data_IF_087452124578
#
_entry.id   IF_087452124578
#
_cell.length_a   1.000
_cell.length_b   1.000
_cell.length_c   1.000
_cell.angle_alpha   90.00
_cell.angle_beta   90.00
_cell.angle_gamma   90.00
#
_symmetry.space_group_name_H-M   'P 1'
#
loop_
_entity.id
_entity.type
_entity.pdbx_description
1 polymer ?
#
# COMPACT_ATOMS: atom_id res chain seq x y z
N UNK A 1 -7.98 -9.89 17.06
CA UNK A 1 -7.98 -9.89 15.95
C UNK A 1 -9.47 -9.60 15.21
N UNK A 2 -9.95 -8.51 14.49
CA UNK A 2 -11.00 -8.16 14.00
C UNK A 2 -11.46 -9.03 12.97
N UNK A 3 -12.88 -9.46 13.14
CA UNK A 3 -13.78 -10.80 12.88
C UNK A 3 -13.82 -10.17 11.02
N UNK A 4 -13.52 -10.61 9.93
CA UNK A 4 -13.95 -10.23 8.29
C UNK A 4 -14.70 -10.81 8.52
N UNK A 5 -15.80 -9.76 8.39
CA UNK A 5 -17.23 -10.73 7.44
C UNK A 5 -17.36 -11.22 5.85
N UNK A 6 -18.10 -12.62 6.19
CA UNK A 6 -18.02 -13.63 5.07
C UNK A 6 -18.19 -12.72 3.54
N UNK A 7 -18.65 -11.87 3.58
CA UNK A 7 -19.35 -11.04 2.19
C UNK A 7 -17.79 -10.48 1.74
N UNK A 8 -17.02 -9.72 3.08
CA UNK A 8 -15.98 -9.12 2.45
C UNK A 8 -14.82 -10.11 2.09
N UNK A 9 -15.16 -11.49 2.62
CA UNK A 9 -14.09 -12.56 1.69
C UNK A 9 -14.43 -13.12 1.07
N UNK A 10 -15.92 -13.06 0.12
CA UNK A 10 -15.88 -13.29 -0.97
C UNK A 10 -15.84 -12.00 -1.86
N UNK A 11 -16.04 -11.62 -1.63
CA UNK A 11 -15.49 -9.87 -2.35
C UNK A 11 -13.97 -9.88 -2.97
N UNK A 12 -12.99 -9.94 -1.99
CA UNK A 12 -11.69 -9.74 -1.56
C UNK A 12 -11.19 -11.68 -2.70
N UNK A 13 -11.84 -12.69 -2.70
CA UNK A 13 -11.12 -13.67 -3.45
C UNK A 13 -11.29 -13.34 -5.00
N UNK A 14 -12.23 -12.02 -5.98
CA UNK A 14 -12.19 -11.98 -7.01
C UNK A 14 -11.34 -11.24 -7.02
N UNK A 15 -10.54 -10.34 -6.30
CA UNK A 15 -9.36 -9.39 -6.66
C UNK A 15 -8.18 -9.79 -7.26
N UNK A 16 -8.06 -8.54 -8.48
CA UNK A 16 -6.61 -9.06 -9.13
C UNK A 16 -5.68 -7.86 -8.83
N UNK A 17 -6.28 -6.87 -8.67
CA UNK A 17 -5.24 -5.75 -8.98
C UNK A 17 -5.79 -4.74 -7.20
N UNK A 18 -4.59 -4.50 -6.42
CA UNK A 18 -4.48 -3.69 -5.61
C UNK A 18 -3.87 -2.10 -5.88
N UNK A 19 -5.00 -1.41 -6.34
CA UNK A 19 -3.60 0.06 -6.37
C UNK A 19 -3.95 0.86 -5.29
N UNK A 20 -2.96 1.71 -5.07
CA UNK A 20 -3.04 2.22 -3.55
C UNK A 20 -2.48 4.12 -3.84
N UNK A 21 -3.16 5.61 -3.41
CA UNK A 21 -2.10 6.10 -3.09
C UNK A 21 -1.18 6.27 -1.78
N UNK A 22 -0.28 7.11 -2.27
CA UNK A 22 1.08 6.73 -1.48
C UNK A 22 1.35 7.15 -0.22
N UNK A 23 0.80 9.21 -0.13
CA UNK A 23 1.26 9.53 0.84
C UNK A 23 -0.21 9.57 1.98
N UNK A 24 0.22 9.36 3.02
CA UNK A 24 -0.84 8.80 4.07
C UNK A 24 -1.74 7.20 3.36
N UNK A 25 -1.06 6.54 2.51
CA UNK A 25 -1.39 4.83 2.78
C UNK A 25 -0.24 4.66 2.78
N UNK A 26 0.18 4.64 2.00
CA UNK A 26 2.59 3.75 2.04
C UNK A 26 2.97 4.69 3.04
N UNK A 27 2.92 5.71 3.16
CA UNK A 27 3.54 6.43 4.12
C UNK A 27 2.30 7.06 5.32
N UNK A 28 3.10 7.48 6.71
CA UNK A 28 2.31 8.36 7.59
C UNK A 28 1.58 9.68 6.84
N UNK A 29 1.92 10.55 6.10
CA UNK A 29 1.41 11.12 5.31
C UNK A 29 2.55 12.79 5.63
N UNK A 30 3.62 11.72 6.54
CA UNK A 30 4.83 12.70 6.77
C UNK A 30 5.75 12.93 5.49
N UNK A 31 6.41 14.08 5.23
CA UNK A 31 7.75 14.74 4.60
C UNK A 31 8.54 15.34 5.23
N UNK A 32 10.09 14.55 5.00
CA UNK A 32 10.93 15.27 5.78
C UNK A 32 11.80 16.09 4.86
N UNK A 33 11.89 17.02 4.93
CA UNK A 33 12.91 18.12 4.04
C UNK A 33 13.88 18.84 4.82
N UNK A 34 15.11 18.26 3.37
CA UNK A 34 16.63 18.91 4.25
C UNK A 34 17.22 18.68 3.84
N UNK A 35 18.60 19.45 3.05
CA UNK A 35 19.63 19.50 2.47
C UNK A 35 19.58 19.35 0.77
N UNK A 36 18.53 19.52 0.48
CA UNK A 36 18.14 19.58 -0.79
C UNK A 36 17.61 18.16 -1.17
N UNK A 37 16.90 17.09 -0.33
CA UNK A 37 15.98 15.97 -0.13
C UNK A 37 15.28 16.13 0.36
N UNK A 38 14.47 15.12 -0.19
CA UNK A 38 13.00 14.71 0.11
C UNK A 38 13.10 13.27 0.71
N UNK A 39 12.61 12.93 1.69
CA UNK A 39 12.58 11.29 2.38
C UNK A 39 10.74 10.94 2.82
N UNK A 40 10.64 9.98 2.41
CA UNK A 40 8.91 9.62 2.95
C UNK A 40 9.28 7.95 3.54
N UNK A 41 8.70 8.05 4.61
CA UNK A 41 8.54 6.28 5.63
C UNK A 41 7.82 6.16 4.88
N UNK A 42 7.97 4.64 5.03
CA UNK A 42 7.48 3.48 4.68
C UNK A 42 7.33 2.66 5.75
N UNK A 43 6.75 1.60 6.17
CA UNK A 43 6.58 0.82 7.21
C UNK A 43 6.95 -0.49 6.22
N UNK A 44 8.05 -1.70 7.00
CA UNK A 44 8.40 -2.98 6.27
C UNK A 44 7.40 -4.36 6.44
N UNK A 45 6.20 -3.67 7.67
CA UNK A 45 5.16 -4.87 7.18
C UNK A 45 4.18 -4.68 6.15
N UNK A 46 4.23 -3.87 5.77
CA UNK A 46 3.45 -3.21 4.66
C UNK A 46 4.35 -4.08 3.31
N UNK A 47 5.37 -3.70 3.15
CA UNK A 47 6.32 -3.95 1.96
C UNK A 47 6.08 -5.75 2.10
N UNK A 48 5.99 -6.37 3.09
CA UNK A 48 5.89 -7.60 3.33
C UNK A 48 4.02 -7.93 3.04
N UNK A 49 3.39 -7.59 3.27
CA UNK A 49 2.05 -7.74 2.91
C UNK A 49 2.13 -7.70 1.17
N UNK A 50 2.67 -6.56 0.70
CA UNK A 50 2.75 -6.03 -0.84
C UNK A 50 3.08 -7.40 -2.12
N UNK A 51 4.37 -7.74 -0.93
CA UNK A 51 4.87 -9.06 -1.47
C UNK A 51 4.34 -10.24 -1.44
N UNK A 52 3.95 -10.42 -0.51
CA UNK A 52 3.02 -11.77 -0.46
C UNK A 52 2.02 -11.76 -1.34
N UNK A 53 1.05 -10.44 -1.82
CA UNK A 53 -0.16 -10.39 -3.11
C UNK A 53 0.47 -10.44 -4.22
N UNK A 54 1.67 -10.11 -4.27
CA UNK A 54 2.20 -9.54 -5.72
C UNK A 54 2.44 -11.51 -5.87
N UNK A 55 3.39 -12.49 -4.61
CA UNK A 55 3.04 -13.61 -5.13
C UNK A 55 1.94 -14.21 -5.34
N UNK A 56 1.04 -14.31 -4.92
CA UNK A 56 -0.10 -14.42 -4.89
C UNK A 56 -1.36 -14.22 -6.58
N UNK A 57 -0.74 -13.58 -6.95
CA UNK A 57 -0.73 -12.73 -8.85
C UNK A 57 -1.41 -11.98 -8.56
N UNK A 58 -1.91 -11.32 -7.27
CA UNK A 58 -2.54 -9.72 -7.75
C UNK A 58 -1.35 -8.27 -8.08
N UNK A 59 -1.81 -7.97 -9.05
CA UNK A 59 -1.14 -6.93 -9.79
C UNK A 59 -1.30 -6.38 -8.89
N UNK A 60 0.54 -5.34 -8.23
CA UNK A 60 0.40 -4.02 -7.40
C UNK A 60 0.35 -2.41 -8.33
N UNK A 61 -0.38 -1.38 -7.69
CA UNK A 61 -0.35 -0.54 -8.40
C UNK A 61 -0.19 0.70 -7.57
N UNK A 62 0.50 1.93 -7.88
CA UNK A 62 0.37 3.19 -6.91
C UNK A 62 -0.08 4.27 -8.26
N UNK A 63 -1.01 5.29 -7.32
CA UNK A 63 -1.70 6.71 -7.57
C UNK A 63 -1.09 7.40 -7.20
N UNK A 64 0.04 8.44 -7.56
CA UNK A 64 0.23 9.45 -6.53
C UNK A 64 0.49 10.42 -7.09
N UNK A 65 -0.20 12.08 -6.38
CA UNK A 65 -0.02 13.33 -7.18
C UNK A 65 1.31 13.89 -7.14
N UNK A 66 2.10 13.56 -6.35
CA UNK A 66 3.90 13.60 -6.60
C UNK A 66 4.44 12.99 -7.35
N UNK A 67 5.70 13.90 -8.09
CA UNK A 67 6.70 12.89 -8.71
C UNK A 67 7.53 12.84 -7.93
N UNK A 68 8.12 12.70 -6.95
CA UNK A 68 9.10 13.23 -5.81
C UNK A 68 9.25 12.13 -4.79
#
# INVERSE_FOLDING_TARGET
MARINADLVDRFAHVRLLAMDVDGVLTDGSIVLGGGIELKRFHVRDGLGLKMLAEAGVVIAWITARSS
#
